data_IF_354542302229
#
_entry.id   IF_354542302229
#
_cell.length_a   1.000
_cell.length_b   1.000
_cell.length_c   1.000
_cell.angle_alpha   90.00
_cell.angle_beta   90.00
_cell.angle_gamma   90.00
#
_symmetry.space_group_name_H-M   'P 1'
#
loop_
_entity.id
_entity.type
_entity.pdbx_description
1 polymer ?
#
# COMPACT_ATOMS: atom_id res chain seq x y z
N UNK A 1 -48.21 -16.28 18.80
CA UNK A 1 -47.93 -15.27 18.05
C UNK A 1 -45.99 -15.37 18.92
N UNK A 2 -44.80 -15.86 17.93
CA UNK A 2 -43.63 -16.01 18.57
C UNK A 2 -42.64 -15.14 17.58
N UNK A 3 -42.41 -14.29 18.24
CA UNK A 3 -41.68 -13.00 17.39
C UNK A 3 -39.97 -13.62 17.15
N UNK A 4 -39.65 -13.44 16.11
CA UNK A 4 -38.03 -13.98 15.63
C UNK A 4 -37.20 -12.49 15.68
N UNK A 5 -36.82 -12.92 16.39
CA UNK A 5 -36.05 -11.94 16.65
C UNK A 5 -34.33 -12.18 15.95
N UNK A 6 -34.40 -11.34 14.63
CA UNK A 6 -33.27 -11.76 13.74
C UNK A 6 -32.30 -10.81 14.46
N UNK A 7 -30.92 -11.24 14.98
CA UNK A 7 -29.99 -10.67 15.14
C UNK A 7 -29.04 -10.10 14.14
N UNK A 8 -28.93 -9.10 14.09
CA UNK A 8 -27.94 -8.56 12.67
C UNK A 8 -26.64 -8.08 13.39
N UNK A 9 -25.67 -9.65 13.23
CA UNK A 9 -24.34 -9.98 14.10
C UNK A 9 -23.55 -9.95 12.63
N UNK A 10 -23.19 -9.14 11.85
CA UNK A 10 -22.59 -9.31 10.37
C UNK A 10 -21.48 -8.26 10.18
N UNK A 11 -21.40 -7.43 11.25
CA UNK A 11 -20.33 -6.03 10.72
C UNK A 11 -19.59 -6.19 12.51
N UNK A 12 -19.56 -6.67 12.97
CA UNK A 12 -19.17 -6.28 14.14
C UNK A 12 -17.05 -6.98 14.79
N UNK A 13 -16.62 -8.23 13.74
CA UNK A 13 -15.73 -8.73 14.00
C UNK A 13 -14.29 -8.69 13.17
N UNK A 14 -13.93 -7.29 12.56
CA UNK A 14 -12.68 -6.94 11.89
C UNK A 14 -12.36 -5.91 12.59
N UNK A 15 -12.45 -4.92 13.69
CA UNK A 15 -11.45 -4.57 14.30
C UNK A 15 -10.49 -5.00 15.20
N UNK A 16 -9.69 -5.64 13.97
CA UNK A 16 -8.07 -6.25 15.12
C UNK A 16 -7.68 -4.73 14.61
N UNK A 17 -6.90 -4.32 15.75
CA UNK A 17 -6.98 -3.19 15.76
C UNK A 17 -5.30 -2.98 15.07
N UNK A 18 -5.09 -1.88 13.70
CA UNK A 18 -3.64 -1.96 13.18
C UNK A 18 -2.61 -2.16 14.72
N UNK A 19 -1.98 -3.79 14.65
CA UNK A 19 -0.57 -3.80 15.56
C UNK A 19 0.78 -2.66 14.90
N UNK A 20 1.66 -2.08 16.16
CA UNK A 20 2.60 -1.76 15.99
C UNK A 20 3.73 -2.24 14.72
N UNK A 21 3.88 -1.72 14.10
CA UNK A 21 4.29 -2.59 12.63
C UNK A 21 5.57 -1.63 12.00
N UNK A 22 6.54 -1.92 11.81
CA UNK A 22 7.62 -1.02 10.78
C UNK A 22 7.40 -1.84 9.78
N UNK A 23 6.98 -0.95 8.20
CA UNK A 23 7.02 -1.80 6.89
C UNK A 23 7.54 -0.87 6.06
N UNK A 24 7.52 -1.43 4.41
CA UNK A 24 8.46 -0.96 3.50
C UNK A 24 7.84 -1.39 2.31
N UNK A 25 7.85 -0.44 1.40
CA UNK A 25 7.42 -0.88 -0.29
C UNK A 25 8.74 -1.17 -0.63
N UNK A 26 8.73 -2.12 -1.65
CA UNK A 26 9.55 -2.96 -2.44
C UNK A 26 8.92 -2.14 -3.99
N UNK A 27 9.93 -1.70 -4.59
CA UNK A 27 9.13 -1.27 -6.24
C UNK A 27 9.88 -1.59 -7.17
N UNK A 28 10.68 -2.50 -6.83
CA UNK A 28 11.67 -3.08 -8.53
C UNK A 28 10.79 -3.90 -8.69
N UNK A 29 11.59 -4.42 -10.40
CA UNK A 29 11.02 -5.47 -10.94
C UNK A 29 11.55 -6.11 -10.93
N UNK A 30 12.64 -6.98 -9.94
CA UNK A 30 13.28 -7.73 -9.81
C UNK A 30 13.47 -8.17 -7.82
N UNK A 31 13.06 -8.87 -7.33
CA UNK A 31 13.25 -9.20 -5.69
C UNK A 31 14.67 -9.36 -5.60
N UNK A 32 15.45 -8.53 -5.47
CA UNK A 32 16.86 -8.93 -4.89
C UNK A 32 17.35 -8.14 -4.00
N UNK A 33 17.79 -8.56 -2.84
CA UNK A 33 18.28 -8.35 -1.54
C UNK A 33 19.81 -8.15 -1.52
N UNK A 34 20.39 -6.81 -1.10
CA UNK A 34 21.64 -6.85 -1.18
C UNK A 34 21.54 -6.82 0.28
N UNK A 35 23.02 -6.93 0.89
CA UNK A 35 23.48 -6.73 2.38
C UNK A 35 22.45 -5.65 3.15
N UNK A 36 23.04 -4.04 2.68
CA UNK A 36 22.40 -2.77 3.07
C UNK A 36 20.69 -3.62 3.55
N UNK A 37 20.38 -3.94 2.56
CA UNK A 37 19.06 -4.36 2.11
C UNK A 37 18.14 -5.35 3.48
N UNK A 38 19.04 -5.81 4.02
CA UNK A 38 19.00 -7.43 4.53
C UNK A 38 18.90 -6.77 6.07
N UNK A 39 20.25 -5.79 5.89
CA UNK A 39 20.41 -4.98 7.50
C UNK A 39 19.33 -4.32 7.88
N UNK A 40 18.92 -3.30 6.69
CA UNK A 40 17.40 -2.29 7.36
C UNK A 40 16.70 -3.06 7.58
N UNK A 41 15.77 -4.44 6.98
CA UNK A 41 15.00 -4.76 7.62
C UNK A 41 14.88 -5.55 8.98
N UNK A 42 16.10 -5.98 8.95
CA UNK A 42 16.35 -6.53 10.68
C UNK A 42 16.66 -5.21 11.74
N UNK A 43 17.56 -4.14 11.35
CA UNK A 43 17.75 -3.43 12.30
C UNK A 43 16.43 -2.24 12.48
N UNK A 44 15.60 -2.38 11.39
CA UNK A 44 14.58 -1.29 12.14
C UNK A 44 13.33 -2.52 12.26
N UNK A 45 13.88 -3.56 12.63
CA UNK A 45 12.92 -4.68 12.64
C UNK A 45 11.00 -4.51 11.72
N UNK A 46 11.29 -3.98 10.56
CA UNK A 46 10.48 -4.43 9.54
C UNK A 46 9.44 -5.57 9.35
N UNK A 47 8.24 -5.80 9.59
CA UNK A 47 7.46 -6.59 9.94
C UNK A 47 6.75 -7.27 8.32
N UNK A 48 6.57 -6.41 7.50
CA UNK A 48 5.79 -6.44 6.58
C UNK A 48 6.36 -5.74 4.85
N UNK A 49 6.36 -6.13 3.95
CA UNK A 49 7.67 -5.62 2.63
C UNK A 49 6.06 -5.52 1.44
N UNK A 50 5.68 -4.54 1.32
CA UNK A 50 5.01 -4.23 0.42
C UNK A 50 5.55 -4.25 -1.19
N UNK A 51 5.20 -5.58 -1.69
CA UNK A 51 6.07 -5.67 -3.01
C UNK A 51 5.38 -5.65 -4.22
N UNK A 52 5.64 -4.87 -5.14
CA UNK A 52 5.21 -4.24 -6.30
C UNK A 52 5.27 -5.95 -6.83
N UNK A 53 4.07 -6.76 -7.14
CA UNK A 53 3.92 -7.56 -8.19
C UNK A 53 3.80 -7.82 -9.79
N UNK A 54 3.59 -6.80 -9.90
CA UNK A 54 2.82 -6.31 -11.39
C UNK A 54 1.64 -4.84 -11.45
N UNK A 55 2.21 -4.52 -12.42
CA UNK A 55 1.17 -3.41 -12.93
C UNK A 55 -0.40 -3.79 -13.78
N UNK A 56 -1.44 -3.11 -14.01
CA UNK A 56 -2.27 -3.69 -15.04
C UNK A 56 -2.29 -2.06 -15.58
N UNK A 57 -2.58 -2.02 -16.81
CA UNK A 57 -2.38 -1.07 -17.75
C UNK A 57 -3.02 -1.47 -19.00
N UNK A 58 -4.02 -0.19 -19.28
CA UNK A 58 -4.80 -0.44 -20.68
C UNK A 58 -4.06 -0.52 -21.88
N UNK A 59 -4.04 -1.71 -22.17
CA UNK A 59 -3.72 -1.72 -23.62
C UNK A 59 -4.03 -2.64 -24.61
N UNK A 60 -4.47 -1.68 -26.03
CA UNK A 60 -5.41 -2.19 -26.48
C UNK A 60 -7.40 -2.47 -26.22
N UNK A 61 -7.79 -1.50 -25.30
CA UNK A 61 -8.73 -1.52 -24.93
C UNK A 61 -9.06 -2.33 -23.82
N UNK A 62 -8.24 -3.23 -23.12
CA UNK A 62 -8.30 -4.54 -22.51
C UNK A 62 -7.09 -3.76 -21.30
N UNK A 63 -7.39 -4.29 -19.88
CA UNK A 63 -6.67 -4.40 -18.60
C UNK A 63 -5.83 -5.40 -18.60
N UNK A 64 -4.60 -4.73 -19.09
CA UNK A 64 -3.59 -6.06 -18.91
C UNK A 64 -2.25 -6.29 -18.22
N UNK A 65 -1.18 -7.05 -17.59
CA UNK A 65 -0.79 -7.17 -16.77
C UNK A 65 0.55 -6.80 -17.47
N UNK A 66 1.75 -5.85 -16.82
CA UNK A 66 3.04 -5.65 -17.11
C UNK A 66 3.78 -4.93 -15.87
N UNK A 67 5.19 -4.86 -16.44
CA UNK A 67 5.96 -4.81 -15.06
C UNK A 67 5.92 -5.86 -13.98
N UNK A 68 5.79 -7.34 -14.57
CA UNK A 68 5.86 -8.44 -13.58
C UNK A 68 7.03 -8.67 -12.71
N UNK A 69 7.37 -8.69 -11.74
CA UNK A 69 8.44 -8.62 -10.86
C UNK A 69 9.07 -10.25 -11.15
N UNK A 70 10.33 -10.13 -10.88
CA UNK A 70 11.13 -11.57 -11.07
C UNK A 70 11.53 -11.51 -9.37
N UNK A 71 11.10 -12.88 -8.92
CA UNK A 71 11.81 -13.51 -7.91
C UNK A 71 13.47 -14.23 -7.55
N UNK A 72 14.30 -13.41 -7.59
CA UNK A 72 15.42 -13.96 -6.96
C UNK A 72 16.28 -14.28 -5.81
N UNK A 73 16.02 -13.46 -5.13
CA UNK A 73 15.57 -13.81 -3.39
C UNK A 73 14.69 -14.00 -2.87
N UNK A 74 14.30 -14.63 -1.58
CA UNK A 74 13.51 -14.43 -0.65
C UNK A 74 13.55 -13.23 0.53
N UNK A 75 12.52 -13.28 0.94
CA UNK A 75 12.42 -11.82 2.42
C UNK A 75 13.07 -12.85 3.65
N UNK A 76 13.79 -12.32 4.17
CA UNK A 76 13.93 -12.39 5.86
C UNK A 76 12.95 -13.28 6.59
N UNK A 77 13.07 -14.51 7.43
CA UNK A 77 12.15 -14.65 8.15
C UNK A 77 11.67 -14.07 8.94
N UNK A 78 10.37 -14.24 9.21
CA UNK A 78 9.16 -13.44 9.78
C UNK A 78 9.37 -12.01 9.87
N UNK A 79 9.74 -11.69 8.12
CA UNK A 79 8.82 -10.57 7.27
C UNK A 79 7.86 -10.95 6.42
N UNK A 80 6.93 -10.75 6.59
CA UNK A 80 5.28 -10.41 5.45
C UNK A 80 5.83 -10.53 4.53
N UNK A 81 5.17 -11.12 3.25
CA UNK A 81 5.20 -10.33 2.08
C UNK A 81 3.45 -10.15 1.64
N UNK A 82 3.61 -8.68 1.29
CA UNK A 82 2.06 -8.39 0.84
C UNK A 82 2.48 -7.85 -0.66
N UNK A 83 1.91 -8.95 -1.24
CA UNK A 83 1.30 -8.74 -2.81
C UNK A 83 0.65 -6.97 -3.09
N UNK A 84 1.57 -6.60 -3.74
CA UNK A 84 0.76 -5.08 -4.12
C UNK A 84 0.88 -4.94 -5.77
N UNK A 85 -0.29 -4.62 -6.08
CA UNK A 85 -0.64 -4.42 -7.53
C UNK A 85 -1.10 -3.03 -7.84
N UNK A 86 -0.06 -2.00 -8.65
CA UNK A 86 -0.65 -1.24 -9.21
C UNK A 86 -1.15 -1.26 -10.15
N UNK A 87 -2.51 -0.10 -10.46
CA UNK A 87 -3.57 -0.02 -11.70
C UNK A 87 -3.07 1.31 -11.91
N UNK A 88 -3.45 1.43 -12.80
CA UNK A 88 -3.47 2.72 -13.85
C UNK A 88 -5.20 3.45 -14.17
N UNK A 89 -5.46 4.62 -13.53
CA UNK A 89 -6.83 5.10 -13.18
C UNK A 89 -7.88 4.71 -14.49
N UNK A 90 -7.26 5.09 -15.99
CA UNK A 90 -7.81 4.61 -16.70
C UNK A 90 -7.97 3.04 -16.77
N UNK A 91 -7.97 2.00 -16.14
CA UNK A 91 -8.63 0.92 -15.98
C UNK A 91 -9.94 0.84 -15.08
N UNK A 92 -10.12 1.76 -14.54
CA UNK A 92 -11.36 2.28 -13.99
C UNK A 92 -12.14 3.00 -14.29
N UNK A 93 -12.07 3.57 -15.41
CA UNK A 93 -12.78 4.30 -16.45
C UNK A 93 -14.00 3.42 -16.77
N UNK A 94 -14.05 2.42 -17.02
CA UNK A 94 -14.55 1.25 -17.19
C UNK A 94 -14.97 0.31 -16.37
N UNK A 95 -16.13 -0.91 -15.96
CA UNK A 95 -15.70 -1.58 -15.62
C UNK A 95 -15.48 -3.15 -15.98
N UNK A 96 -14.50 -4.45 -15.70
CA UNK A 96 -13.97 -5.05 -15.81
C UNK A 96 -14.06 -6.29 -15.48
N UNK A 97 -15.69 -7.09 -15.67
CA UNK A 97 -16.00 -8.09 -14.17
C UNK A 97 -15.13 -8.97 -14.06
N UNK A 98 -14.38 -9.67 -14.87
CA UNK A 98 -13.40 -10.16 -14.87
C UNK A 98 -11.79 -10.02 -14.44
N UNK A 99 -11.38 -8.37 -14.26
CA UNK A 99 -10.23 -8.03 -13.87
C UNK A 99 -10.21 -8.65 -12.26
N UNK A 100 -10.50 -8.70 -11.28
CA UNK A 100 -10.69 -9.31 -10.03
C UNK A 100 -10.01 -10.32 -9.69
N UNK A 101 -10.96 -11.38 -10.44
CA UNK A 101 -10.85 -12.91 -10.81
C UNK A 101 -9.27 -13.02 -10.92
N UNK A 102 -9.69 -12.77 -11.97
CA UNK A 102 -7.46 -12.78 -12.83
C UNK A 102 -6.81 -12.42 -12.12
N UNK A 103 -6.70 -11.06 -11.50
CA UNK A 103 -5.60 -10.55 -9.95
C UNK A 103 -5.47 -11.09 -9.39
N UNK A 104 -6.39 -11.34 -8.81
CA UNK A 104 -6.27 -12.46 -7.66
C UNK A 104 -5.85 -13.51 -7.73
N UNK A 105 -6.23 -14.84 -9.09
CA UNK A 105 -5.43 -15.95 -9.26
C UNK A 105 -4.22 -15.62 -9.88
N UNK A 106 -3.85 -14.80 -10.58
CA UNK A 106 -2.38 -14.58 -11.07
C UNK A 106 -1.55 -14.17 -9.79
N UNK A 107 -1.67 -13.23 -8.74
CA UNK A 107 -0.92 -13.47 -7.03
C UNK A 107 -0.80 -14.61 -6.58
N UNK A 108 -2.28 -15.64 -6.19
CA UNK A 108 -1.80 -17.05 -5.93
C UNK A 108 -0.99 -17.84 -6.85
N UNK A 109 -1.00 -17.76 -7.99
CA UNK A 109 -0.19 -18.86 -9.32
C UNK A 109 0.96 -18.42 -8.74
N UNK A 110 1.45 -16.72 -8.52
CA UNK A 110 2.51 -16.18 -8.38
C UNK A 110 3.44 -16.47 -7.01
N UNK A 111 2.47 -16.48 -6.01
CA UNK A 111 2.61 -17.50 -4.88
C UNK A 111 3.50 -18.79 -5.00
N UNK A 112 2.82 -19.44 -5.47
CA UNK A 112 2.76 -20.54 -5.07
C UNK A 112 4.13 -21.24 -6.03
N UNK A 113 4.46 -20.67 -7.55
CA UNK A 113 5.25 -20.96 -8.47
C UNK A 113 7.07 -20.48 -7.56
N UNK A 114 6.94 -19.68 -6.54
CA UNK A 114 8.03 -18.69 -5.91
C UNK A 114 8.05 -19.29 -4.98
N UNK A 115 7.39 -20.46 -4.32
CA UNK A 115 7.38 -21.06 -2.68
C UNK A 115 6.95 -19.69 -1.93
N UNK A 116 6.38 -18.85 -2.27
CA UNK A 116 5.51 -17.58 -1.56
C UNK A 116 4.54 -18.13 -0.47
N UNK A 117 4.89 -18.14 0.98
CA UNK A 117 3.98 -18.91 1.49
C UNK A 117 3.32 -17.82 2.91
N UNK A 118 2.22 -18.12 3.90
CA UNK A 118 2.05 -17.19 4.53
C UNK A 118 1.55 -15.44 4.33
N UNK A 119 0.81 -15.55 3.05
CA UNK A 119 0.62 -13.76 2.47
C UNK A 119 -0.55 -14.01 3.17
N UNK A 120 -1.03 -12.72 3.80
CA UNK A 120 -2.69 -12.67 4.48
C UNK A 120 -3.11 -11.27 4.41
N UNK A 121 -2.36 -10.34 3.14
CA UNK A 121 -2.97 -9.32 2.85
C UNK A 121 -2.24 -9.24 1.49
N UNK A 122 -3.24 -8.35 0.69
CA UNK A 122 -2.69 -8.29 -0.44
C UNK A 122 -3.27 -6.27 -0.65
N UNK A 123 -2.16 -5.68 -1.33
CA UNK A 123 -3.11 -4.23 -1.40
C UNK A 123 -3.08 -3.99 -3.22
N UNK A 124 -4.11 -3.04 -2.87
CA UNK A 124 -4.00 -2.44 -4.70
C UNK A 124 -3.50 -1.19 -4.40
N UNK A 125 -2.90 -0.77 -5.28
CA UNK A 125 -2.55 0.84 -5.72
C UNK A 125 -3.81 1.61 -6.75
N UNK A 126 -4.05 2.10 -6.40
CA UNK A 126 -4.70 3.11 -7.88
C UNK A 126 -4.79 4.57 -7.62
N UNK A 127 -4.41 5.35 -8.41
CA UNK A 127 -4.74 6.81 -8.24
C UNK A 127 -6.10 7.09 -8.47
N UNK A 128 -7.35 6.54 -7.84
CA UNK A 128 -8.51 6.86 -8.86
C UNK A 128 -9.01 8.42 -8.17
N UNK A 129 -9.68 8.65 -9.39
CA UNK A 129 -10.28 10.25 -8.85
C UNK A 129 -11.85 9.91 -9.00
N UNK A 130 -12.63 11.11 -8.77
CA UNK A 130 -14.36 11.16 -8.21
C UNK A 130 -14.70 10.21 -9.41
N UNK A 131 -14.10 10.59 -10.71
CA UNK A 131 -14.69 9.95 -11.83
C UNK A 131 -15.10 8.29 -11.82
N UNK A 132 -13.59 8.35 -11.77
CA UNK A 132 -13.26 6.57 -11.64
C UNK A 132 -13.62 5.79 -10.05
N UNK A 133 -14.19 6.64 -9.08
CA UNK A 133 -14.29 5.87 -7.92
C UNK A 133 -15.19 4.81 -7.58
N UNK A 134 -16.30 4.96 -8.63
CA UNK A 134 -17.70 3.90 -8.34
C UNK A 134 -17.03 2.44 -8.99
N UNK A 135 -16.10 2.75 -10.10
CA UNK A 135 -15.72 1.54 -10.71
C UNK A 135 -14.61 1.00 -9.55
N UNK A 136 -13.56 1.98 -9.21
CA UNK A 136 -12.92 1.52 -8.41
C UNK A 136 -12.91 0.79 -7.12
N UNK A 137 -14.39 0.84 -6.39
CA UNK A 137 -14.97 0.88 -5.32
C UNK A 137 -15.54 -0.62 -5.74
N UNK A 138 -16.17 -0.86 -7.09
CA UNK A 138 -17.01 -2.06 -7.52
C UNK A 138 -15.93 -3.25 -7.97
N UNK A 139 -14.90 -2.47 -8.02
CA UNK A 139 -13.17 -3.68 -8.41
C UNK A 139 -12.85 -4.14 -7.27
N UNK A 140 -12.52 -3.20 -5.81
CA UNK A 140 -12.26 -3.83 -4.89
C UNK A 140 -13.22 -4.74 -4.20
N UNK A 141 -14.55 -4.32 -4.32
CA UNK A 141 -15.43 -5.27 -3.58
C UNK A 141 -15.15 -6.66 -4.33
N UNK A 142 -15.43 -6.77 -5.41
CA UNK A 142 -15.16 -7.83 -6.62
C UNK A 142 -13.58 -8.88 -5.91
N UNK A 143 -12.40 -8.00 -5.83
CA UNK A 143 -11.48 -8.67 -5.10
C UNK A 143 -11.12 -8.99 -3.66
N UNK A 144 -12.02 -8.55 -2.79
CA UNK A 144 -12.35 -9.00 -1.75
C UNK A 144 -13.23 -10.66 -1.68
N UNK A 145 -14.27 -10.56 -2.62
CA UNK A 145 -15.37 -11.83 -3.03
C UNK A 145 -14.27 -12.87 -3.60
N UNK A 146 -12.93 -12.38 -4.51
CA UNK A 146 -12.58 -13.39 -4.87
C UNK A 146 -11.61 -14.11 -3.86
N UNK A 147 -10.90 -13.54 -2.96
CA UNK A 147 -9.71 -13.86 -1.48
C UNK A 147 -10.92 -14.82 -1.05
N UNK A 148 -12.32 -14.24 -0.79
CA UNK A 148 -13.04 -15.21 0.11
C UNK A 148 -13.19 -16.67 -0.53
N UNK A 149 -13.31 -16.84 -2.01
CA UNK A 149 -13.53 -17.87 -2.98
C UNK A 149 -12.59 -18.72 -2.86
N UNK A 150 -11.62 -18.42 -3.04
CA UNK A 150 -10.25 -19.03 -3.51
C UNK A 150 -9.76 -19.79 -1.87
N UNK A 151 -10.00 -18.93 -0.51
CA UNK A 151 -9.44 -19.70 0.61
C UNK A 151 -10.57 -20.82 0.68
N UNK A 152 -11.44 -20.93 0.18
CA UNK A 152 -12.76 -21.95 0.64
C UNK A 152 -12.19 -23.10 -0.24
N UNK A 153 -11.97 -22.96 -1.61
CA UNK A 153 -10.96 -23.72 -2.31
C UNK A 153 -9.94 -24.70 -1.92
N UNK A 154 -9.06 -24.25 -1.44
CA UNK A 154 -8.42 -24.81 -0.81
C UNK A 154 -8.05 -25.52 0.55
N UNK A 155 -9.22 -25.49 0.74
CA UNK A 155 -9.73 -26.11 2.51
C UNK A 155 -10.66 -27.57 2.01
N UNK A 156 -10.90 -27.51 0.73
CA UNK A 156 -11.39 -28.76 0.30
C UNK A 156 -10.12 -29.97 -0.11
N UNK A 157 -9.32 -29.45 -0.27
CA UNK A 157 -7.83 -29.97 -0.90
C UNK A 157 -7.12 -30.67 0.13
N UNK A 158 -7.38 -30.03 1.25
CA UNK A 158 -5.96 -30.38 2.39
C UNK A 158 -7.24 -30.83 4.14
N UNK A 159 -6.46 -31.63 4.51
CA UNK A 159 -7.73 -32.06 5.81
C UNK A 159 -6.81 -31.35 7.54
N UNK A 160 -6.42 -30.14 6.94
CA UNK A 160 -5.54 -29.39 7.84
C UNK A 160 -6.93 -28.12 8.54
N UNK A 161 -7.14 -28.38 9.65
CA UNK A 161 -7.90 -28.08 10.85
C UNK A 161 -7.34 -26.85 11.72
N UNK A 162 -6.85 -25.78 9.85
CA UNK A 162 -6.77 -24.44 9.88
C UNK A 162 -8.13 -23.69 10.09
N UNK A 163 -8.65 -22.59 11.41
CA UNK A 163 -9.89 -21.68 10.42
C UNK A 163 -9.31 -20.97 9.30
N UNK A 164 -9.97 -21.11 8.31
CA UNK A 164 -9.84 -19.86 6.92
C UNK A 164 -8.91 -18.20 7.61
N UNK A 165 -8.47 -18.05 7.44
CA UNK A 165 -7.78 -16.51 7.70
C UNK A 165 -8.40 -15.89 6.07
N UNK A 166 -9.27 -15.30 6.10
CA UNK A 166 -9.75 -14.36 4.74
C UNK A 166 -8.61 -13.43 4.63
N UNK A 167 -8.09 -13.41 3.70
CA UNK A 167 -7.08 -12.58 3.08
C UNK A 167 -7.26 -11.20 3.50
N UNK A 168 -6.65 -10.56 3.98
CA UNK A 168 -6.73 -8.36 4.42
C UNK A 168 -6.41 -7.91 2.90
N UNK A 169 -7.60 -7.25 2.71
CA UNK A 169 -7.68 -6.08 1.44
C UNK A 169 -7.23 -4.42 2.31
N UNK A 170 -5.93 -4.14 1.64
CA UNK A 170 -5.41 -2.77 1.94
C UNK A 170 -5.31 -1.90 0.44
N UNK A 171 -5.96 -0.91 0.45
CA UNK A 171 -5.37 0.44 -0.37
C UNK A 171 -4.08 1.39 -0.48
N UNK A 172 -3.58 2.20 -1.18
CA UNK A 172 -3.34 3.37 -0.78
C UNK A 172 -4.23 4.41 -0.75
N UNK A 173 -4.52 5.35 -0.31
CA UNK A 173 -4.76 6.44 -0.26
C UNK A 173 -4.26 7.62 -0.42
N UNK A 174 -4.62 8.74 -1.31
CA UNK A 174 -3.75 9.91 -1.55
C UNK A 174 -4.37 11.05 -0.72
N UNK A 175 -3.88 12.05 -0.44
CA UNK A 175 -4.14 13.00 0.58
C UNK A 175 -5.80 13.58 0.02
N UNK A 176 -5.71 13.95 -1.46
CA UNK A 176 -7.13 14.39 -1.72
C UNK A 176 -8.21 13.42 -1.94
N UNK A 177 -7.96 11.84 -1.66
CA UNK A 177 -9.05 11.36 -1.10
C UNK A 177 -9.55 11.40 0.12
N UNK A 178 -9.19 11.92 1.06
CA UNK A 178 -9.79 11.63 2.09
C UNK A 178 -10.54 12.92 2.28
N UNK A 179 -11.04 13.38 1.33
CA UNK A 179 -12.42 14.28 1.20
C UNK A 179 -13.60 13.48 0.72
N UNK A 180 -13.34 12.12 -0.10
CA UNK A 180 -14.35 11.25 -0.48
C UNK A 180 -14.57 10.08 0.42
N UNK A 181 -15.80 9.32 0.12
CA UNK A 181 -15.94 7.85 0.89
C UNK A 181 -14.99 7.45 1.05
N UNK A 182 -14.66 6.38 2.02
CA UNK A 182 -13.86 5.54 2.16
C UNK A 182 -13.77 4.13 1.40
N UNK A 183 -12.77 3.80 0.65
CA UNK A 183 -12.53 1.97 -0.40
C UNK A 183 -13.40 1.20 0.53
N UNK A 184 -13.91 0.29 -0.24
CA UNK A 184 -14.37 -1.31 0.61
C UNK A 184 -13.21 -1.86 1.39
N UNK A 185 -12.45 -1.51 1.97
CA UNK A 185 -11.02 -2.69 2.15
C UNK A 185 -11.25 -2.25 4.10
N UNK A 186 -10.43 -3.63 4.22
CA UNK A 186 -9.99 -3.49 5.72
C UNK A 186 -9.33 -2.47 6.06
N UNK A 187 -8.15 -1.78 5.48
CA UNK A 187 -7.74 -0.63 5.82
C UNK A 187 -6.67 0.21 4.85
N UNK A 188 -6.46 1.24 4.75
CA UNK A 188 -5.77 2.55 4.13
C UNK A 188 -4.22 2.42 4.38
N UNK A 189 -3.47 2.69 2.91
CA UNK A 189 -2.02 3.06 3.55
C UNK A 189 -1.90 5.11 2.89
N UNK A 190 -2.07 5.48 3.47
CA UNK A 190 -2.35 7.50 3.76
C UNK A 190 -0.70 7.31 3.36
N UNK A 191 -0.38 8.05 1.64
CA UNK A 191 0.32 8.16 0.93
C UNK A 191 0.92 9.92 1.13
N UNK A 192 1.54 9.60 2.31
CA UNK A 192 2.46 11.21 2.41
C UNK A 192 3.82 11.85 1.61
N UNK A 193 3.80 11.42 0.24
CA UNK A 193 4.43 11.54 -0.55
C UNK A 193 4.03 11.84 -2.19
N UNK A 194 4.56 12.37 -3.07
CA UNK A 194 4.17 13.44 -4.14
C UNK A 194 2.92 13.75 -3.88
N UNK A 195 3.30 15.13 -3.04
CA UNK A 195 2.53 16.03 -2.56
C UNK A 195 2.22 17.51 -3.20
N UNK A 196 3.53 17.22 -4.53
CA UNK A 196 3.11 18.74 -5.17
C UNK A 196 3.33 17.97 -6.60
N UNK A 197 3.02 19.06 -7.99
CA UNK A 197 3.03 18.45 -9.33
C UNK A 197 4.50 19.17 -9.74
N UNK A 198 5.09 17.91 -9.95
CA UNK A 198 6.75 18.30 -10.29
C UNK A 198 6.73 18.66 -11.46
N UNK A 199 5.70 19.12 -12.30
CA UNK A 199 5.81 19.61 -13.60
C UNK A 199 5.92 21.64 -13.50
N UNK A 200 5.51 21.59 -12.23
CA UNK A 200 5.38 23.06 -11.57
C UNK A 200 6.48 23.47 -11.31
N UNK A 201 7.41 24.43 -11.38
CA UNK A 201 8.65 25.11 -10.89
C UNK A 201 7.79 26.09 -9.95
N UNK A 202 8.06 25.38 -8.97
CA UNK A 202 7.59 25.93 -7.13
C UNK A 202 8.79 26.14 -6.56
N UNK A 203 8.87 27.00 -5.30
CA UNK A 203 9.71 26.84 -4.30
C UNK A 203 9.55 25.63 -3.39
N UNK A 204 8.12 24.68 -3.22
CA UNK A 204 7.60 23.40 -2.84
C UNK A 204 8.67 22.01 -3.47
N UNK A 205 8.78 21.47 -2.31
CA UNK A 205 9.43 20.19 -3.05
C UNK A 205 8.24 19.45 -3.17
N UNK A 206 8.17 18.42 -4.62
CA UNK A 206 6.98 18.35 -4.90
C UNK A 206 7.11 16.88 -4.67
N UNK A 207 7.83 15.94 -3.67
CA UNK A 207 7.70 14.39 -3.37
C UNK A 207 7.12 14.56 -1.83
N UNK A 208 7.67 15.93 -1.21
CA UNK A 208 7.04 16.20 0.13
C UNK A 208 7.05 17.82 0.93
N UNK A 209 5.74 18.75 0.66
CA UNK A 209 6.15 19.72 1.52
C UNK A 209 4.75 19.93 2.46
N UNK A 210 4.84 20.43 3.72
CA UNK A 210 3.91 20.34 4.55
C UNK A 210 2.81 21.56 4.53
N UNK A 211 3.32 22.42 3.42
CA UNK A 211 2.30 22.99 2.72
C UNK A 211 1.35 22.63 2.27
N UNK A 212 2.04 21.49 1.12
CA UNK A 212 1.15 20.54 0.60
C UNK A 212 0.24 19.81 1.49
N UNK A 213 0.19 19.01 2.55
CA UNK A 213 -0.17 18.29 3.03
C UNK A 213 -1.46 18.70 4.35
N UNK A 214 -0.73 19.93 4.73
CA UNK A 214 -1.55 20.93 5.50
C UNK A 214 -3.18 21.19 5.12
N UNK A 215 -3.56 21.45 4.05
CA UNK A 215 -4.96 21.28 3.67
C UNK A 215 -5.63 20.32 3.98
N UNK A 216 -5.54 18.98 3.82
CA UNK A 216 -5.78 18.10 4.35
C UNK A 216 -5.86 17.50 5.43
N UNK A 217 -5.90 17.51 5.93
CA UNK A 217 -5.65 17.20 7.35
C UNK A 217 -6.57 17.40 8.23
N UNK A 218 -7.81 18.35 7.99
CA UNK A 218 -8.82 18.63 8.50
C UNK A 218 -9.70 17.28 8.14
N UNK A 219 -9.67 16.35 7.30
CA UNK A 219 -10.28 15.62 6.89
C UNK A 219 -10.18 14.16 7.30
N UNK A 220 -8.46 14.12 7.98
CA UNK A 220 -8.08 13.01 8.76
C UNK A 220 -8.24 12.67 9.85
N UNK A 221 -8.98 13.79 10.65
CA UNK A 221 -9.34 13.21 11.87
C UNK A 221 -11.06 12.38 11.75
N UNK A 222 -11.87 12.74 11.13
CA UNK A 222 -12.77 11.72 10.66
C UNK A 222 -12.51 10.84 9.82
N UNK A 223 -11.80 10.30 8.87
CA UNK A 223 -11.78 9.79 8.28
C UNK A 223 -11.48 8.18 8.45
N UNK A 224 -12.70 7.53 8.47
CA UNK A 224 -13.32 6.75 9.06
C UNK A 224 -12.85 5.06 8.97
N UNK A 225 -11.38 5.12 7.62
CA UNK A 225 -10.68 4.01 7.49
C UNK A 225 -9.66 4.00 8.19
N UNK A 226 -9.80 2.82 8.90
CA UNK A 226 -8.16 2.55 9.50
C UNK A 226 -7.30 2.78 8.37
N UNK A 227 -6.16 3.90 8.87
CA UNK A 227 -4.82 3.96 7.95
C UNK A 227 -3.58 4.14 8.81
N UNK A 228 -2.66 3.47 7.90
CA UNK A 228 -0.81 3.37 7.80
C UNK A 228 -0.55 4.86 7.04
N UNK A 229 0.52 4.98 7.77
CA UNK A 229 1.19 6.47 7.08
C UNK A 229 2.40 5.91 6.39
N UNK A 230 2.72 6.53 5.41
CA UNK A 230 3.74 6.00 4.02
C UNK A 230 4.64 7.43 3.86
N UNK A 231 5.87 7.46 4.34
CA UNK A 231 6.37 8.69 4.17
C UNK A 231 7.64 8.25 3.06
N UNK A 232 8.53 9.36 2.51
CA UNK A 232 9.08 9.01 0.92
C UNK A 232 10.57 9.35 1.63
N UNK A 233 11.37 7.93 1.28
CA UNK A 233 12.98 8.42 1.49
C UNK A 233 13.58 8.26 0.22
N UNK A 234 12.81 8.35 -1.26
CA UNK A 234 13.79 8.48 -1.99
C UNK A 234 14.00 9.92 -3.31
N UNK A 235 14.64 9.25 -3.76
CA UNK A 235 15.30 11.24 -4.65
C UNK A 235 14.17 10.75 -5.87
N UNK A 236 13.75 12.12 -6.60
CA UNK A 236 13.96 11.77 -7.85
C UNK A 236 14.66 12.76 -8.65
N UNK A 237 15.20 11.84 -10.24
CA UNK A 237 15.66 12.37 -10.59
C UNK A 237 15.05 12.92 -12.62
N UNK A 238 15.10 14.47 -12.27
CA UNK A 238 14.53 14.43 -13.84
C UNK A 238 15.97 15.63 -14.79
N UNK A 239 15.27 15.12 -15.69
CA UNK A 239 15.09 16.17 -17.05
C UNK A 239 14.93 17.06 -17.51
N UNK A 240 15.07 18.26 -17.22
CA UNK A 240 13.83 19.47 -17.74
C UNK A 240 14.45 20.24 -18.57
N UNK A 241 14.20 20.59 -19.70
CA UNK A 241 15.35 21.42 -20.82
C UNK A 241 16.92 21.03 -21.21
N UNK A 242 17.03 20.12 -20.74
CA UNK A 242 18.32 19.43 -20.62
C UNK A 242 19.38 19.38 -19.40
N UNK A 243 18.24 20.59 -18.75
CA UNK A 243 18.91 20.48 -17.07
C UNK A 243 18.90 19.41 -16.07
N UNK A 244 19.68 18.71 -15.61
CA UNK A 244 19.20 17.65 -14.59
C UNK A 244 19.10 18.00 -13.06
N UNK A 245 17.49 17.92 -12.82
CA UNK A 245 17.13 18.83 -11.42
C UNK A 245 16.64 17.63 -10.59
N UNK A 246 17.77 17.42 -9.61
CA UNK A 246 17.58 16.32 -8.28
C UNK A 246 16.49 16.96 -7.14
N UNK A 247 15.47 16.41 -6.86
CA UNK A 247 14.10 16.42 -5.82
C UNK A 247 14.69 15.54 -4.46
N UNK A 248 15.14 15.97 -3.34
CA UNK A 248 15.38 15.30 -2.14
C UNK A 248 14.50 15.92 -1.18
N UNK A 249 13.93 14.91 -0.09
CA UNK A 249 13.27 15.26 1.22
C UNK A 249 14.34 15.78 2.16
N UNK A 250 14.37 16.67 2.95
CA UNK A 250 15.02 16.29 4.03
C UNK A 250 14.55 16.03 5.11
N UNK A 251 15.50 15.51 5.52
CA UNK A 251 15.00 14.37 6.99
C UNK A 251 14.03 15.17 7.92
N UNK A 252 14.03 16.55 8.18
CA UNK A 252 13.47 17.54 9.07
C UNK A 252 11.92 17.72 8.38
N UNK A 253 12.00 17.65 7.43
CA UNK A 253 10.28 17.84 6.77
C UNK A 253 10.00 16.57 6.88
N UNK A 254 10.52 15.42 6.54
CA UNK A 254 9.75 14.35 6.87
C UNK A 254 9.15 14.40 7.96
N UNK A 255 9.82 14.32 9.29
CA UNK A 255 9.87 14.63 10.79
C UNK A 255 8.51 15.23 11.06
N UNK A 256 8.90 16.48 10.59
CA UNK A 256 7.67 17.80 10.53
C UNK A 256 6.03 17.22 9.87
N UNK A 257 6.06 16.72 9.27
CA UNK A 257 4.89 15.99 8.66
C UNK A 257 4.37 14.91 8.90
N UNK A 258 5.07 14.32 9.81
CA UNK A 258 4.92 13.18 10.63
C UNK A 258 4.16 13.96 11.66
N UNK A 259 4.94 14.45 12.62
CA UNK A 259 4.51 15.21 13.75
C UNK A 259 3.23 15.84 13.58
N UNK A 260 3.13 16.36 12.19
CA UNK A 260 1.66 17.06 11.81
C UNK A 260 0.48 16.22 12.03
N UNK A 261 0.77 14.86 11.02
CA UNK A 261 -0.56 14.01 10.75
C UNK A 261 -0.64 13.45 12.21
N UNK A 262 0.21 12.82 13.12
CA UNK A 262 0.12 12.28 14.20
C UNK A 262 -0.75 13.35 15.57
N UNK A 263 -0.44 14.60 15.25
CA UNK A 263 -1.26 15.62 16.05
C UNK A 263 -2.71 14.94 15.36
N UNK A 264 -3.03 15.34 14.71
CA UNK A 264 -4.29 14.70 13.89
C UNK A 264 -4.78 13.49 14.34
N UNK A 265 -3.85 12.89 14.08
CA UNK A 265 -4.63 11.44 14.23
C UNK A 265 -3.26 10.19 14.95
N UNK A 266 -3.67 10.06 16.15
CA UNK A 266 -2.57 9.37 16.71
C UNK A 266 -2.14 7.90 16.51
N UNK A 267 -3.43 7.21 15.72
CA UNK A 267 -3.19 6.06 15.11
C UNK A 267 -2.21 5.74 13.87
N UNK A 268 -2.15 7.21 13.22
CA UNK A 268 -1.35 6.70 12.35
C UNK A 268 0.15 6.39 12.72
N UNK A 269 0.91 6.55 14.10
CA UNK A 269 2.22 6.23 14.60
C UNK A 269 2.46 4.49 14.52
N UNK A 270 0.78 3.81 14.71
CA UNK A 270 1.21 2.34 14.96
C UNK A 270 1.71 2.14 13.74
N UNK A 271 1.67 2.02 12.52
CA UNK A 271 1.82 1.55 11.35
C UNK A 271 2.67 2.13 10.53
N UNK A 272 3.80 2.30 10.42
CA UNK A 272 4.89 3.24 9.42
C UNK A 272 5.45 2.25 8.20
N UNK A 273 5.07 3.15 6.82
CA UNK A 273 5.37 2.35 6.02
C UNK A 273 6.85 3.26 5.27
N UNK A 274 7.83 3.42 4.92
CA UNK A 274 8.93 4.08 3.89
C UNK A 274 8.65 3.71 2.71
N UNK A 275 8.53 4.05 1.60
CA UNK A 275 8.70 3.78 0.52
C UNK A 275 9.79 4.75 0.03
N UNK A 276 11.04 3.96 -0.40
CA UNK A 276 10.83 2.29 -0.71
C UNK A 276 12.37 2.07 -0.47
N UNK A 277 12.25 0.40 -0.11
CA UNK A 277 13.53 0.05 -0.14
C UNK A 277 14.45 -0.50 -1.10
N UNK A 278 15.71 0.15 -1.02
CA UNK A 278 16.51 0.45 -1.73
C UNK A 278 17.78 1.03 -1.06
N UNK A 279 18.60 0.52 -1.39
CA UNK A 279 20.56 0.42 -0.91
C UNK A 279 20.53 1.78 -1.40
N UNK A 280 20.60 2.79 -2.05
CA UNK A 280 20.63 4.42 -2.02
C UNK A 280 19.95 5.04 -1.42
N UNK A 281 18.53 4.17 -1.32
CA UNK A 281 17.43 5.51 -0.33
C UNK A 281 18.12 5.29 1.06
N UNK A 282 18.28 4.25 1.65
CA UNK A 282 18.83 3.43 2.88
C UNK A 282 20.19 4.60 3.19
N UNK A 283 20.64 5.23 1.91
CA UNK A 283 22.27 5.46 2.57
C UNK A 283 22.25 7.00 2.10
N UNK A 284 20.94 7.16 1.92
CA UNK A 284 20.79 9.09 1.78
C UNK A 284 20.44 9.79 2.96
N UNK A 285 20.26 8.60 4.34
CA UNK A 285 19.62 9.05 5.91
C UNK A 285 20.50 9.07 6.60
N UNK A 286 20.77 9.45 7.80
CA UNK A 286 21.35 8.71 8.64
C UNK A 286 20.62 7.85 9.42
N UNK A 287 21.55 6.84 10.57
CA UNK A 287 19.92 5.61 10.97
C UNK A 287 19.47 6.13 11.95
N UNK A 288 19.59 7.20 12.88
CA UNK A 288 19.17 7.95 13.81
C UNK A 288 17.43 8.77 12.95
N UNK A 289 17.30 9.10 11.53
CA UNK A 289 16.56 9.57 10.76
C UNK A 289 15.52 8.19 10.84
N UNK A 290 15.84 7.11 10.58
CA UNK A 290 14.87 5.95 10.38
C UNK A 290 14.23 5.94 11.81
N UNK A 291 15.00 6.10 12.86
CA UNK A 291 14.76 5.52 14.25
C UNK A 291 13.82 6.44 14.49
N UNK A 292 14.01 7.89 14.42
CA UNK A 292 12.73 8.84 14.19
C UNK A 292 11.62 8.25 13.59
N UNK A 293 11.33 8.19 12.21
CA UNK A 293 10.48 7.77 11.04
C UNK A 293 9.43 6.94 12.03
N UNK A 294 10.77 5.66 12.13
CA UNK A 294 10.28 4.58 12.62
C UNK A 294 9.17 4.50 14.35
N UNK A 295 9.28 5.08 15.07
CA UNK A 295 9.25 5.76 16.56
C UNK A 295 7.53 5.64 16.74
N UNK A 296 7.17 4.29 17.41
CA UNK A 296 5.57 4.98 17.48
C UNK A 296 5.35 5.53 18.88
#
# INVERSE_FOLDING_TARGET
>A
MMAVLLTLTGCQQRKEEMADANTVYYWRTELRLDSTERTFLSQYHIKKVYCRYFDVVMQDGEPMPNATISFIDTLPEGVEMVPTVFITEDCMHEQHPELAEKLVRRILQMNETNDIHGVREIQIDCDYTARSRQNYYNFLEAVANSCVSSAESDQKSSASLSTPHSLLLSTTIRLHQLSMAPPPVDYGVLMLYNTGDPRRFTERNPILDLRDVQPYLRNLDDYPLPLAAAYPVYQWVRTISGVRVEHTVEADEILRVKLAVERKRPELRHTIVTYHLDKENINRYKPDTYEEIYHH
#
